data_IF_707856696485
#
_entry.id   IF_707856696485
#
_cell.length_a   1.000
_cell.length_b   1.000
_cell.length_c   1.000
_cell.angle_alpha   90.00
_cell.angle_beta   90.00
_cell.angle_gamma   90.00
#
_symmetry.space_group_name_H-M   'P 1'
#
loop_
_entity.id
_entity.type
_entity.pdbx_description
1 polymer ?
#
# COMPACT_ATOMS: atom_id res chain seq x y z
N UNK A 1 -6.41 21.62 -16.32
CA UNK A 1 -5.29 21.36 -16.61
C UNK A 1 -5.24 19.76 -17.42
N UNK A 2 -4.25 18.93 -17.92
CA UNK A 2 -4.35 18.02 -18.55
C UNK A 2 -5.08 16.79 -17.82
N UNK A 3 -6.01 16.32 -18.80
CA UNK A 3 -6.85 15.13 -18.03
C UNK A 3 -6.01 13.92 -18.24
N UNK A 4 -4.85 13.81 -18.69
CA UNK A 4 -4.50 12.61 -19.01
C UNK A 4 -3.61 12.08 -19.05
N UNK A 5 -2.42 11.27 -17.70
CA UNK A 5 -1.11 11.48 -17.48
C UNK A 5 -0.27 11.47 -18.43
N UNK A 6 -0.04 11.13 -19.79
CA UNK A 6 1.30 11.87 -20.61
C UNK A 6 0.95 13.24 -20.97
N UNK A 7 0.09 14.10 -20.99
CA UNK A 7 -0.27 15.68 -20.98
C UNK A 7 0.34 16.23 -19.83
N UNK A 8 -0.10 15.63 -18.93
CA UNK A 8 0.65 16.25 -17.27
C UNK A 8 1.90 15.64 -17.45
N UNK A 9 2.30 14.65 -17.34
CA UNK A 9 4.08 14.68 -17.36
C UNK A 9 4.39 15.13 -18.57
N UNK A 10 3.78 15.53 -19.85
CA UNK A 10 4.63 15.95 -20.85
C UNK A 10 4.61 17.56 -20.40
N UNK A 11 3.83 18.17 -19.95
CA UNK A 11 3.83 19.40 -19.37
C UNK A 11 4.92 19.66 -18.36
N UNK A 12 4.77 19.27 -17.10
CA UNK A 12 5.48 19.54 -15.87
C UNK A 12 6.63 18.81 -15.90
N UNK A 13 6.95 17.99 -16.80
CA UNK A 13 8.82 17.49 -16.87
C UNK A 13 9.91 18.06 -16.82
N UNK A 14 9.85 19.46 -17.73
CA UNK A 14 10.95 20.13 -17.19
C UNK A 14 11.41 20.80 -16.33
N UNK A 15 10.09 20.50 -15.02
CA UNK A 15 10.37 21.73 -14.55
C UNK A 15 10.90 20.78 -13.08
N UNK A 16 10.29 19.40 -13.17
CA UNK A 16 10.67 18.77 -12.22
C UNK A 16 12.26 18.31 -12.39
N UNK A 17 12.63 17.81 -14.15
CA UNK A 17 14.01 17.28 -14.32
C UNK A 17 14.74 18.63 -14.01
N UNK A 18 15.00 19.88 -14.04
CA UNK A 18 15.32 21.32 -13.83
C UNK A 18 15.85 20.81 -11.75
N UNK A 19 15.01 20.06 -10.98
CA UNK A 19 15.48 20.36 -9.89
C UNK A 19 15.93 18.33 -9.08
N UNK A 20 15.65 17.32 -10.03
CA UNK A 20 16.39 16.39 -10.28
C UNK A 20 16.65 16.09 -11.59
N UNK A 21 17.76 15.90 -12.05
CA UNK A 21 18.57 15.73 -14.12
C UNK A 21 18.27 14.11 -14.23
N UNK A 22 17.31 13.39 -13.35
CA UNK A 22 16.82 12.00 -13.93
C UNK A 22 15.25 11.98 -14.58
N UNK A 23 14.83 11.59 -16.06
CA UNK A 23 13.86 12.13 -16.54
C UNK A 23 12.92 10.96 -15.59
N UNK A 24 13.44 9.39 -15.37
CA UNK A 24 12.22 8.52 -14.27
C UNK A 24 12.12 8.95 -13.42
N UNK A 25 12.64 9.79 -12.62
CA UNK A 25 12.28 10.24 -11.01
C UNK A 25 11.99 11.61 -11.21
N UNK A 26 12.06 12.62 -12.31
CA UNK A 26 11.01 13.57 -12.48
C UNK A 26 9.49 13.28 -13.26
N UNK A 27 9.49 12.20 -13.84
CA UNK A 27 8.33 12.03 -14.63
C UNK A 27 7.58 10.94 -13.31
N UNK A 28 8.36 10.59 -12.28
CA UNK A 28 7.58 9.72 -11.38
C UNK A 28 7.38 10.82 -9.97
N UNK A 29 8.09 11.57 -9.67
CA UNK A 29 7.37 12.70 -9.11
C UNK A 29 6.88 13.28 -9.58
N UNK A 30 6.28 14.08 -10.89
CA UNK A 30 4.69 14.54 -11.68
C UNK A 30 4.17 13.53 -11.34
N UNK A 31 4.18 12.47 -11.75
CA UNK A 31 2.75 11.38 -12.05
C UNK A 31 2.20 11.31 -10.33
N UNK A 32 3.38 11.25 -9.29
CA UNK A 32 2.66 11.13 -8.07
C UNK A 32 2.36 12.76 -7.47
N UNK A 33 2.65 13.69 -7.79
CA UNK A 33 1.54 14.97 -8.11
C UNK A 33 0.63 15.12 -8.05
N UNK A 34 0.50 14.69 -10.34
CA UNK A 34 -0.92 14.49 -10.51
C UNK A 34 -2.06 13.24 -9.78
N UNK A 35 -1.66 12.53 -9.38
CA UNK A 35 -2.54 11.72 -8.42
C UNK A 35 -3.03 12.45 -6.95
N UNK A 36 -1.99 13.03 -6.47
CA UNK A 36 -2.54 14.21 -5.26
C UNK A 36 -3.31 15.15 -5.56
N UNK A 37 -3.63 15.54 -6.81
CA UNK A 37 -4.28 16.83 -7.54
C UNK A 37 -5.47 16.49 -7.75
N UNK A 38 -5.31 14.75 -8.56
CA UNK A 38 -6.73 14.35 -9.08
C UNK A 38 -7.43 13.51 -7.45
N UNK A 39 -6.75 13.37 -6.50
CA UNK A 39 -7.69 13.01 -5.32
C UNK A 39 -7.88 14.81 -4.89
N UNK A 40 -7.41 15.48 -4.30
CA UNK A 40 -8.03 16.45 -4.11
C UNK A 40 -9.29 17.12 -4.65
N UNK A 41 -9.42 16.69 -6.58
CA UNK A 41 -10.40 17.22 -7.18
C UNK A 41 -11.49 16.28 -6.97
N UNK A 42 -11.14 15.70 -6.57
CA UNK A 42 -12.47 13.97 -6.22
C UNK A 42 -12.94 14.39 -4.98
N UNK A 43 -12.14 14.85 -3.96
CA UNK A 43 -12.45 15.36 -2.33
C UNK A 43 -12.52 16.66 -2.17
N UNK A 44 -13.01 17.71 -3.20
CA UNK A 44 -13.47 18.68 -3.03
C UNK A 44 -12.30 19.85 -2.06
N UNK A 45 -11.11 19.26 -2.12
CA UNK A 45 -10.40 20.03 -1.54
C UNK A 45 -9.73 20.88 -2.15
N UNK A 46 -8.89 22.03 -1.63
CA UNK A 46 -8.20 22.47 -2.44
C UNK A 46 -6.96 22.23 -2.11
N UNK A 47 -5.97 22.05 -3.46
CA UNK A 47 -5.17 21.73 -3.97
C UNK A 47 -3.70 22.30 -2.83
N UNK A 48 -3.91 23.51 -2.68
CA UNK A 48 -3.23 24.42 -2.26
C UNK A 48 -3.20 24.54 -0.84
N UNK A 49 -4.25 24.15 0.06
CA UNK A 49 -4.16 23.44 1.42
C UNK A 49 -3.01 22.20 1.95
N UNK A 50 -2.94 21.41 1.14
CA UNK A 50 -2.42 19.88 1.11
C UNK A 50 -0.79 20.44 1.38
N UNK A 51 -0.33 19.88 2.68
CA UNK A 51 0.63 20.10 2.94
C UNK A 51 1.54 18.14 2.88
N UNK A 52 2.40 18.43 2.35
CA UNK A 52 3.31 17.08 1.67
C UNK A 52 4.07 16.74 3.37
N UNK A 53 4.29 15.56 3.94
CA UNK A 53 4.91 15.30 5.27
C UNK A 53 6.40 15.48 4.66
N UNK A 54 7.17 14.94 5.91
CA UNK A 54 8.91 15.41 5.75
C UNK A 54 8.81 14.45 5.39
N UNK A 55 8.60 13.36 4.34
CA UNK A 55 9.67 12.19 3.87
C UNK A 55 10.35 12.64 2.33
N UNK A 56 12.00 11.84 1.98
CA UNK A 56 12.49 11.94 0.96
C UNK A 56 12.36 10.56 0.24
N UNK A 57 11.67 10.95 -0.86
CA UNK A 57 11.44 9.45 -1.99
C UNK A 57 11.66 9.74 -3.55
N UNK A 58 12.47 8.55 -4.28
CA UNK A 58 12.62 8.55 -5.30
C UNK A 58 12.16 7.52 -5.72
N UNK A 59 11.09 7.93 -6.84
CA UNK A 59 10.33 6.64 -7.66
C UNK A 59 10.65 7.12 -9.06
N UNK A 60 11.05 5.55 -9.56
CA UNK A 60 10.88 5.93 -11.07
C UNK A 60 9.41 5.58 -11.62
N UNK A 61 8.86 6.62 -12.90
CA UNK A 61 7.55 6.78 -13.11
C UNK A 61 6.85 5.27 -13.89
N UNK A 62 8.27 4.79 -14.71
CA UNK A 62 7.45 3.00 -15.94
C UNK A 62 7.87 1.61 -15.01
N UNK A 63 6.96 1.07 -15.33
CA UNK A 63 7.75 -0.33 -15.01
C UNK A 63 8.44 -0.52 -16.04
N UNK A 64 9.64 -1.30 -15.90
CA UNK A 64 10.50 -1.50 -16.80
C UNK A 64 11.31 -2.82 -16.64
N UNK A 65 12.13 -3.60 -17.08
CA UNK A 65 13.20 -4.34 -16.61
C UNK A 65 14.34 -4.63 -17.48
N UNK A 66 15.57 -4.63 -17.00
CA UNK A 66 15.30 -4.23 -15.59
C UNK A 66 15.03 -2.32 -15.47
N UNK A 67 14.86 -2.13 -14.28
CA UNK A 67 14.35 -0.97 -14.02
C UNK A 67 15.74 0.14 -13.63
N UNK A 68 16.18 0.90 -14.66
CA UNK A 68 17.59 1.64 -14.76
C UNK A 68 17.77 2.36 -13.41
N UNK A 69 17.04 3.43 -12.87
CA UNK A 69 16.90 3.81 -12.03
C UNK A 69 17.05 3.34 -10.38
N UNK A 70 16.43 2.28 -10.17
CA UNK A 70 16.58 1.38 -9.15
C UNK A 70 16.15 0.50 -9.54
N UNK A 71 17.70 -0.55 -9.51
CA UNK A 71 17.22 -1.36 -10.04
C UNK A 71 17.54 -3.05 -9.16
N UNK A 72 16.75 -3.84 -8.66
CA UNK A 72 16.71 -5.03 -7.92
C UNK A 72 17.86 -6.29 -8.86
N UNK A 73 18.75 -6.39 -8.38
CA UNK A 73 20.26 -7.33 -8.26
C UNK A 73 19.63 -8.88 -7.50
N UNK A 74 20.32 -9.87 -8.10
CA UNK A 74 20.48 -11.04 -7.27
C UNK A 74 21.25 -10.93 -5.99
N UNK A 75 20.65 -11.74 -5.22
CA UNK A 75 20.97 -11.36 -3.53
C UNK A 75 19.87 -10.41 -2.83
N UNK A 76 18.88 -10.14 -3.49
CA UNK A 76 18.11 -8.88 -3.15
C UNK A 76 18.47 -7.60 -3.00
N UNK A 77 19.73 -7.02 -3.41
CA UNK A 77 20.47 -5.81 -3.46
C UNK A 77 19.62 -4.56 -4.20
N UNK A 78 19.38 -3.75 -3.63
CA UNK A 78 18.77 -2.34 -5.16
C UNK A 78 19.99 -1.36 -5.41
N UNK A 79 20.34 -1.26 -6.02
CA UNK A 79 21.61 -0.26 -6.90
C UNK A 79 20.49 1.00 -7.63
N UNK A 80 20.74 1.83 -6.37
CA UNK A 80 19.46 3.23 -6.70
C UNK A 80 20.88 4.46 -7.49
N UNK A 81 20.51 4.61 -8.37
CA UNK A 81 21.22 5.73 -9.14
C UNK A 81 20.61 6.85 -8.20
N UNK A 82 22.28 7.66 -7.99
CA UNK A 82 21.96 9.10 -7.28
C UNK A 82 22.67 9.99 -8.11
N UNK A 83 22.08 11.26 -8.07
CA UNK A 83 22.25 12.41 -8.91
C UNK A 83 22.95 13.28 -7.63
N UNK A 84 24.31 13.94 -7.80
CA UNK A 84 24.90 14.93 -6.37
C UNK A 84 24.67 16.57 -7.09
N UNK A 85 24.81 17.20 -6.48
CA UNK A 85 24.39 18.66 -6.54
C UNK A 85 25.61 19.15 -7.55
N UNK A 86 26.28 18.40 -7.75
CA UNK A 86 27.45 18.78 -9.22
C UNK A 86 26.94 17.73 -10.37
N UNK A 87 25.65 17.41 -10.54
CA UNK A 87 25.30 16.74 -11.43
C UNK A 87 25.85 15.34 -12.14
N UNK A 88 26.84 15.03 -11.37
CA UNK A 88 27.35 13.57 -11.63
C UNK A 88 26.52 12.35 -11.10
N UNK A 89 26.56 11.75 -11.34
CA UNK A 89 25.31 10.41 -11.44
C UNK A 89 26.47 8.94 -10.51
N UNK A 90 25.90 9.04 -9.60
CA UNK A 90 26.24 8.10 -8.74
C UNK A 90 25.39 6.78 -8.07
N UNK A 91 26.06 5.62 -7.76
CA UNK A 91 25.41 4.69 -6.98
C UNK A 91 25.38 3.83 -5.63
N UNK A 92 23.97 3.91 -5.42
CA UNK A 92 24.32 3.30 -4.00
C UNK A 92 23.45 2.20 -4.08
N UNK A 93 24.18 1.35 -3.33
CA UNK A 93 23.77 -0.80 -3.07
C UNK A 93 23.55 -0.17 -1.58
N UNK A 94 22.01 -0.89 -1.63
CA UNK A 94 20.99 -0.94 -0.23
C UNK A 94 20.37 -2.52 -0.49
N UNK A 95 20.78 -2.77 0.80
CA UNK A 95 20.68 -4.19 0.78
C UNK A 95 19.44 -4.41 2.32
N UNK A 96 18.02 -4.03 1.59
CA UNK A 96 17.28 -4.23 2.77
C UNK A 96 16.64 -5.99 3.50
N UNK A 97 16.23 -5.80 4.56
CA UNK A 97 15.90 -7.23 5.25
C UNK A 97 14.47 -7.40 4.40
N UNK A 98 14.46 -8.72 3.76
CA UNK A 98 13.49 -9.07 3.04
C UNK A 98 13.24 -10.25 3.62
N UNK A 99 11.87 -10.05 4.13
CA UNK A 99 10.67 -11.51 4.48
C UNK A 99 10.46 -12.47 3.42
N UNK A 100 10.90 -13.56 3.85
CA UNK A 100 10.96 -14.92 3.37
C UNK A 100 9.86 -15.00 2.28
N UNK A 101 8.42 -14.29 2.63
CA UNK A 101 7.51 -14.50 2.07
C UNK A 101 8.02 -13.95 0.45
N UNK A 102 8.54 -12.99 0.61
CA UNK A 102 8.60 -11.67 -0.60
C UNK A 102 9.85 -12.00 -1.80
N UNK A 103 10.75 -13.06 -0.93
CA UNK A 103 11.80 -13.23 -1.64
C UNK A 103 11.15 -14.37 -3.19
N UNK A 104 10.03 -15.12 -3.02
CA UNK A 104 9.57 -15.81 -4.58
C UNK A 104 9.04 -14.68 -5.61
N UNK A 105 8.42 -13.27 -5.05
CA UNK A 105 8.10 -12.68 -6.04
C UNK A 105 9.26 -12.09 -6.21
N UNK A 106 10.27 -11.54 -6.27
CA UNK A 106 11.69 -10.71 -6.01
C UNK A 106 12.23 -12.18 -7.01
N UNK A 107 12.66 -13.18 -6.86
CA UNK A 107 13.27 -14.34 -7.59
C UNK A 107 12.49 -14.46 -8.82
N UNK A 108 10.55 -14.48 -9.07
CA UNK A 108 9.90 -14.48 -9.85
C UNK A 108 10.32 -13.39 -10.96
N UNK A 109 10.40 -11.84 -10.14
CA UNK A 109 11.07 -10.67 -11.35
C UNK A 109 12.38 -10.83 -11.92
N UNK A 110 13.40 -11.48 -10.88
CA UNK A 110 15.00 -11.34 -11.91
C UNK A 110 15.08 -12.52 -12.81
N UNK A 111 14.16 -13.88 -12.32
CA UNK A 111 14.05 -14.82 -13.36
C UNK A 111 12.90 -14.88 -14.43
N UNK A 112 12.20 -14.33 -14.60
CA UNK A 112 11.01 -13.92 -15.63
C UNK A 112 11.32 -12.75 -16.19
N UNK A 113 12.08 -11.62 -15.94
CA UNK A 113 12.42 -10.63 -16.33
C UNK A 113 11.54 -9.99 -16.44
N UNK A 114 10.67 -9.68 -15.52
CA UNK A 114 9.27 -8.88 -14.81
C UNK A 114 9.72 -7.37 -15.09
N UNK A 115 8.77 -6.46 -15.79
CA UNK A 115 8.81 -5.09 -15.49
C UNK A 115 8.63 -4.84 -13.94
N UNK A 116 9.27 -4.17 -13.52
CA UNK A 116 8.34 -3.48 -12.42
C UNK A 116 9.13 -2.15 -12.07
N UNK A 117 8.50 -1.30 -10.93
CA UNK A 117 8.79 -0.10 -10.73
C UNK A 117 9.52 0.09 -9.66
N UNK A 118 10.37 0.52 -9.15
CA UNK A 118 11.32 0.82 -7.75
C UNK A 118 11.10 2.20 -7.20
N UNK A 119 11.07 1.98 -6.22
CA UNK A 119 11.04 3.19 -5.13
C UNK A 119 11.61 3.27 -4.34
N UNK A 120 11.95 4.35 -3.40
CA UNK A 120 12.68 3.82 -2.74
C UNK A 120 12.09 5.71 -1.38
N UNK A 121 12.02 5.33 -0.16
CA UNK A 121 11.41 5.88 0.79
C UNK A 121 12.14 6.18 1.97
N UNK A 122 13.07 7.74 2.45
CA UNK A 122 13.50 7.45 3.48
C UNK A 122 12.54 8.49 4.19
N UNK A 123 12.37 7.65 5.39
CA UNK A 123 11.39 8.42 6.49
C UNK A 123 11.76 9.05 7.52
N UNK A 124 13.42 8.84 7.89
CA UNK A 124 13.77 8.98 9.39
C UNK A 124 15.65 8.94 8.55
N UNK A 125 16.39 9.88 9.74
CA UNK A 125 17.56 9.84 9.87
C UNK A 125 18.32 10.65 10.97
N UNK A 126 19.23 10.26 11.33
CA UNK A 126 20.26 10.39 12.21
C UNK A 126 21.65 10.04 11.93
N UNK A 127 22.32 11.47 12.83
CA UNK A 127 23.70 11.23 12.89
C UNK A 127 23.94 10.97 14.23
N UNK A 128 25.22 10.18 14.39
CA UNK A 128 25.61 9.28 15.60
C UNK A 128 27.60 9.00 14.65
N UNK A 129 27.86 9.09 15.97
CA UNK A 129 29.18 9.58 15.81
C UNK A 129 30.05 10.21 14.03
N UNK A 130 29.74 10.69 13.81
CA UNK A 130 30.09 11.41 12.41
C UNK A 130 29.47 10.59 11.19
N UNK A 131 28.33 9.45 11.70
CA UNK A 131 27.70 8.86 10.48
C UNK A 131 26.33 8.91 10.68
N UNK A 132 25.65 9.11 9.29
CA UNK A 132 24.72 9.50 8.68
C UNK A 132 23.80 7.72 8.70
N UNK A 133 22.98 7.51 9.23
CA UNK A 133 22.05 7.06 9.74
C UNK A 133 20.68 6.75 8.98
N UNK A 134 20.11 6.19 8.22
CA UNK A 134 19.09 6.44 7.09
C UNK A 134 18.45 5.27 7.51
N UNK A 135 16.89 5.68 7.87
CA UNK A 135 16.00 4.91 8.38
C UNK A 135 15.11 5.41 7.01
N UNK A 136 14.41 3.97 6.34
CA UNK A 136 13.77 3.94 4.95
C UNK A 136 13.41 2.63 4.52
N UNK A 137 12.44 2.51 3.19
CA UNK A 137 12.52 1.32 3.03
C UNK A 137 12.27 1.25 1.40
N UNK A 138 12.77 0.08 0.78
CA UNK A 138 12.66 0.06 -0.69
C UNK A 138 11.26 -0.52 -0.94
N UNK A 139 10.24 -0.39 -1.99
CA UNK A 139 9.02 -0.35 -2.80
C UNK A 139 9.43 -0.92 -4.04
N UNK A 140 8.83 -2.59 -4.31
CA UNK A 140 8.28 -2.93 -5.94
C UNK A 140 7.33 -2.61 -5.71
N UNK A 141 6.62 -2.49 -7.24
CA UNK A 141 5.58 -2.27 -7.74
C UNK A 141 5.92 -3.11 -8.68
N UNK A 142 4.78 -4.24 -9.02
CA UNK A 142 4.39 -5.25 -10.21
C UNK A 142 3.19 -5.46 -10.80
N UNK A 143 3.64 -6.16 -12.19
CA UNK A 143 1.74 -6.22 -12.52
C UNK A 143 1.25 -6.83 -11.37
N UNK A 144 0.04 -7.05 -11.19
CA UNK A 144 -0.72 -7.70 -10.42
C UNK A 144 -1.12 -9.31 -10.27
N UNK A 145 -1.22 -8.90 -11.72
CA UNK A 145 -1.62 -11.08 -12.27
C UNK A 145 0.27 -11.79 -11.52
N UNK A 146 1.27 -11.02 -11.97
CA UNK A 146 2.56 -11.40 -11.20
C UNK A 146 2.40 -11.58 -9.52
N UNK A 147 2.09 -10.89 -8.92
CA UNK A 147 1.98 -10.41 -7.73
C UNK A 147 1.03 -11.87 -7.15
N UNK A 148 -0.03 -12.03 -7.96
CA UNK A 148 -1.21 -13.06 -7.07
C UNK A 148 -0.40 -14.44 -7.67
N UNK A 149 0.20 -14.94 -8.81
CA UNK A 149 0.89 -16.24 -9.14
C UNK A 149 1.75 -16.46 -7.85
N UNK A 150 2.16 -15.24 -7.39
CA UNK A 150 3.83 -15.72 -6.41
C UNK A 150 3.40 -15.15 -4.90
N UNK A 151 2.64 -15.04 -4.46
CA UNK A 151 1.84 -14.64 -3.64
C UNK A 151 1.16 -15.32 -3.06
N UNK A 152 -0.06 -15.82 -4.34
CA UNK A 152 -1.03 -16.98 -3.55
C UNK A 152 -0.90 -18.39 -3.10
N UNK A 153 -1.17 -18.17 -1.75
CA UNK A 153 -1.35 -19.45 -1.09
C UNK A 153 -1.98 -20.74 -1.27
N UNK A 154 -3.21 -20.45 -1.17
CA UNK A 154 -3.87 -22.00 -2.12
C UNK A 154 -4.31 -21.12 -3.12
N UNK A 155 -4.27 -22.11 -4.18
CA UNK A 155 -4.14 -22.02 -5.26
C UNK A 155 -6.12 -22.73 -6.42
N UNK A 156 -6.37 -23.15 -5.22
CA UNK A 156 -8.03 -23.73 -5.80
C UNK A 156 -8.67 -23.70 -4.15
N UNK A 157 -10.08 -22.88 -4.35
CA UNK A 157 -11.17 -23.22 -3.37
C UNK A 157 -11.60 -24.02 -4.05
N UNK A 158 -12.44 -25.22 -3.14
CA UNK A 158 -13.90 -25.87 -3.72
C UNK A 158 -14.44 -25.70 -2.06
N UNK A 159 -14.45 -24.56 -2.31
CA UNK A 159 -15.52 -23.84 -0.72
C UNK A 159 -17.01 -23.93 -1.57
N UNK A 160 -17.84 -24.37 -0.83
CA UNK A 160 -19.40 -24.19 -1.40
C UNK A 160 -20.00 -23.01 -0.82
N UNK A 161 -19.31 -22.40 0.83
CA UNK A 161 -20.03 -21.39 1.43
C UNK A 161 -19.84 -20.42 1.02
N UNK A 162 -20.70 -19.33 1.63
CA UNK A 162 -20.34 -17.50 1.57
C UNK A 162 -19.94 -16.94 2.60
N UNK A 163 -19.19 -16.45 2.69
CA UNK A 163 -18.73 -15.34 4.06
C UNK A 163 -18.85 -13.50 3.78
N UNK A 164 -19.51 -13.06 4.78
CA UNK A 164 -19.67 -11.63 4.91
C UNK A 164 -18.95 -11.54 6.27
N UNK A 165 -17.82 -10.28 5.14
CA UNK A 165 -17.17 -9.33 6.47
C UNK A 165 -17.66 -8.04 6.90
N UNK A 166 -17.95 -7.50 7.45
CA UNK A 166 -17.96 -6.19 8.45
C UNK A 166 -16.81 -5.77 8.62
N UNK A 167 -16.09 -4.69 8.92
CA UNK A 167 -14.83 -4.30 9.84
C UNK A 167 -15.37 -2.81 10.21
N UNK A 168 -15.00 -3.00 11.84
CA UNK A 168 -14.84 -1.68 12.86
C UNK A 168 -13.33 -1.37 13.34
N UNK A 169 -13.90 -0.59 13.94
CA UNK A 169 -12.86 0.42 14.57
C UNK A 169 -11.69 -0.90 15.17
N UNK A 170 -11.99 -1.49 16.04
CA UNK A 170 -11.46 -2.65 16.73
C UNK A 170 -11.75 -4.19 16.38
N UNK A 171 -12.16 -4.32 15.22
CA UNK A 171 -12.47 -5.85 15.18
C UNK A 171 -12.96 -6.03 13.50
N UNK A 172 -12.72 -7.48 13.21
CA UNK A 172 -13.20 -7.85 11.87
C UNK A 172 -14.26 -9.18 12.02
N UNK A 173 -15.62 -8.56 11.53
CA UNK A 173 -17.07 -9.48 11.93
C UNK A 173 -16.29 -10.25 10.69
N UNK A 174 -16.91 -11.72 10.38
CA UNK A 174 -16.90 -12.75 9.56
C UNK A 174 -18.51 -13.64 9.63
N UNK A 175 -19.17 -13.72 8.89
CA UNK A 175 -20.53 -14.44 9.15
C UNK A 175 -20.40 -15.51 7.81
N UNK A 176 -20.29 -16.83 7.76
CA UNK A 176 -20.31 -17.58 6.96
C UNK A 176 -21.96 -18.58 7.17
N UNK A 177 -22.12 -18.17 5.67
CA UNK A 177 -23.82 -18.77 5.45
C UNK A 177 -23.86 -19.83 4.41
N UNK A 178 -24.38 -20.44 4.19
CA UNK A 178 -24.46 -21.72 2.72
C UNK A 178 -25.54 -21.25 1.75
N UNK A 179 -25.69 -21.62 0.46
CA UNK A 179 -26.70 -21.55 -0.46
C UNK A 179 -28.07 -21.03 -0.23
N UNK A 180 -28.58 -21.97 0.89
CA UNK A 180 -30.18 -21.05 1.33
C UNK A 180 -29.92 -20.32 1.93
N UNK A 181 -28.88 -19.51 2.62
CA UNK A 181 -28.86 -18.42 3.57
C UNK A 181 -29.05 -18.57 4.77
N UNK A 182 -28.49 -19.97 5.27
CA UNK A 182 -28.35 -20.14 6.75
C UNK A 182 -27.26 -19.80 7.35
N UNK A 183 -27.30 -19.82 8.46
CA UNK A 183 -26.22 -18.99 9.39
C UNK A 183 -25.36 -20.92 9.41
N UNK A 184 -24.12 -20.97 8.91
CA UNK A 184 -23.29 -21.70 9.14
C UNK A 184 -22.37 -21.34 10.91
N UNK A 185 -21.67 -20.28 10.27
CA UNK A 185 -20.86 -19.80 12.05
C UNK A 185 -20.87 -18.31 11.62
N UNK A 186 -20.06 -17.86 12.54
CA UNK A 186 -19.83 -16.36 12.74
C UNK A 186 -18.36 -16.64 13.86
N UNK A 187 -17.58 -15.24 13.80
CA UNK A 187 -16.14 -14.72 14.12
C UNK A 187 -15.75 -13.54 14.07
N UNK A 188 -15.79 -13.54 15.52
CA UNK A 188 -15.24 -11.49 15.45
C UNK A 188 -13.59 -11.91 15.73
N UNK A 189 -12.80 -11.32 15.07
CA UNK A 189 -11.57 -10.54 15.00
C UNK A 189 -11.33 -9.65 15.29
N UNK A 190 -10.78 -10.21 16.83
CA UNK A 190 -10.84 -8.81 17.79
C UNK A 190 -9.31 -7.99 17.60
N UNK A 191 -8.76 -6.78 17.49
CA UNK A 191 -7.45 -6.04 17.74
C UNK A 191 -7.95 -3.90 18.46
N UNK A 192 -8.60 -4.86 19.37
CA UNK A 192 -9.33 -3.97 20.40
C UNK A 192 -7.51 -3.07 20.81
N UNK A 193 -6.41 -3.77 21.05
CA UNK A 193 -5.43 -3.35 21.36
C UNK A 193 -4.99 -1.82 20.63
N UNK A 194 -5.45 -1.97 19.07
CA UNK A 194 -5.20 -0.91 18.10
C UNK A 194 -5.65 0.47 18.08
N UNK A 195 -6.96 0.06 19.26
CA UNK A 195 -7.98 1.40 19.10
C UNK A 195 -6.93 2.51 20.45
N UNK A 196 -6.16 1.75 21.30
CA UNK A 196 -5.80 2.42 22.20
C UNK A 196 -5.02 3.74 22.11
N UNK A 197 -5.34 4.64 22.43
CA UNK A 197 -4.80 6.45 22.56
C UNK A 197 -3.28 6.18 22.60
N UNK A 198 -2.36 7.11 22.04
CA UNK A 198 -1.20 6.77 21.91
C UNK A 198 -0.42 5.34 20.83
N UNK A 199 -1.47 4.10 20.69
CA UNK A 199 -1.33 3.22 19.77
C UNK A 199 -0.09 3.21 18.41
N UNK A 200 1.37 2.93 18.70
CA UNK A 200 1.92 2.95 17.49
C UNK A 200 1.11 2.78 16.21
N UNK A 201 1.33 3.76 15.54
CA UNK A 201 0.71 3.59 14.00
C UNK A 201 1.46 2.59 13.18
N UNK A 202 2.48 2.65 12.59
CA UNK A 202 3.75 1.57 12.65
C UNK A 202 3.35 0.28 12.62
N UNK A 203 2.90 -0.30 14.02
CA UNK A 203 2.31 -1.27 14.62
C UNK A 203 1.58 -2.03 14.78
N UNK A 204 0.26 -0.95 14.47
CA UNK A 204 -1.32 -1.11 14.06
C UNK A 204 -1.28 -2.09 12.94
N UNK A 205 -0.39 -1.76 11.94
CA UNK A 205 -0.58 -2.59 11.10
C UNK A 205 -0.34 -4.20 10.68
N UNK A 206 0.85 -4.28 11.30
CA UNK A 206 1.60 -5.64 11.73
C UNK A 206 -0.27 -6.22 12.81
N UNK A 207 -0.33 -5.68 13.77
CA UNK A 207 -1.77 -6.45 14.23
C UNK A 207 -2.63 -6.87 13.39
N UNK A 208 -3.45 -5.92 12.77
CA UNK A 208 -4.49 -6.05 11.55
C UNK A 208 -3.87 -6.48 10.65
N UNK A 209 -3.07 -6.41 10.01
CA UNK A 209 -2.65 -7.52 9.25
C UNK A 209 -2.94 -9.01 9.20
N UNK A 210 -2.49 -9.13 10.59
CA UNK A 210 -2.53 -10.81 11.41
C UNK A 210 -3.76 -11.10 11.27
N UNK A 211 -4.69 -10.47 11.75
CA UNK A 211 -6.20 -10.17 12.12
C UNK A 211 -6.87 -10.98 10.55
N UNK A 212 -6.31 -10.06 9.84
CA UNK A 212 -6.80 -10.30 7.99
C UNK A 212 -6.42 -11.84 7.85
N UNK A 213 -5.12 -11.87 8.21
CA UNK A 213 -4.41 -13.12 7.95
C UNK A 213 -5.38 -14.44 8.68
N UNK A 214 -5.66 -14.60 10.11
CA UNK A 214 -6.32 -15.28 10.55
C UNK A 214 -7.78 -15.70 10.18
N UNK A 215 -8.42 -14.47 9.92
CA UNK A 215 -9.96 -14.17 9.16
C UNK A 215 -9.59 -15.03 7.77
N UNK A 216 -8.83 -14.83 7.12
CA UNK A 216 -8.76 -15.66 5.72
C UNK A 216 -8.63 -16.86 5.66
N UNK A 217 -7.61 -17.09 6.80
CA UNK A 217 -7.39 -18.62 6.87
C UNK A 217 -8.56 -19.94 7.26
N UNK A 218 -9.30 -18.98 8.55
CA UNK A 218 -10.58 -19.46 8.93
C UNK A 218 -11.77 -19.64 8.28
N UNK A 219 -11.49 -18.66 7.05
CA UNK A 219 -12.73 -18.55 6.42
C UNK A 219 -12.54 -19.44 4.96
N UNK A 220 -11.17 -19.99 4.99
CA UNK A 220 -10.80 -20.85 3.75
C UNK A 220 -10.72 -21.87 4.18
N UNK A 221 -10.72 -22.46 5.47
CA UNK A 221 -10.80 -23.71 6.57
C UNK A 221 -12.23 -24.34 6.45
N UNK A 222 -13.10 -23.29 6.90
CA UNK A 222 -14.65 -23.27 6.88
C UNK A 222 -15.54 -23.52 5.34
N UNK A 223 -14.45 -23.56 4.45
CA UNK A 223 -15.19 -23.86 2.81
C UNK A 223 -15.41 -22.93 2.77
N UNK A 224 -15.44 -21.44 3.09
CA UNK A 224 -15.85 -20.38 1.95
C UNK A 224 -15.17 -20.14 0.65
N UNK A 225 -16.24 -20.08 0.00
CA UNK A 225 -15.79 -20.19 -1.65
C UNK A 225 -15.53 -18.19 -1.70
N UNK A 226 -16.49 -17.85 -1.70
CA UNK A 226 -16.52 -15.98 -2.05
C UNK A 226 -16.96 -15.09 -0.63
N UNK A 227 -16.20 -14.33 -0.35
CA UNK A 227 -16.12 -13.29 0.46
C UNK A 227 -17.09 -12.16 -0.19
N UNK A 228 -18.05 -11.58 0.83
CA UNK A 228 -18.44 -10.29 0.44
C UNK A 228 -17.57 -9.86 1.38
N UNK A 229 -17.54 -7.91 0.80
CA UNK A 229 -16.80 -7.16 1.63
C UNK A 229 -17.85 -5.95 1.19
N UNK A 230 -17.24 -4.60 2.07
CA UNK A 230 -18.14 -3.39 1.94
C UNK A 230 -17.73 -2.89 1.24
N UNK A 231 -18.19 -1.39 0.29
CA UNK A 231 -17.32 -1.03 -0.60
C UNK A 231 -16.40 -0.45 -0.23
N UNK A 232 -14.90 -0.26 -0.27
CA UNK A 232 -14.10 0.73 0.11
C UNK A 232 -14.12 2.25 -0.21
N UNK A 233 -14.80 2.48 -1.50
CA UNK A 233 -14.62 3.68 -2.16
C UNK A 233 -16.11 4.76 -0.90
N UNK A 234 -17.49 3.50 -0.80
CA UNK A 234 -18.25 3.99 -0.21
C UNK A 234 -17.46 4.23 1.36
N UNK A 235 -16.95 3.44 2.11
CA UNK A 235 -16.83 3.37 3.22
C UNK A 235 -15.44 4.92 3.43
N UNK A 236 -15.10 4.88 2.37
CA UNK A 236 -13.78 6.36 2.31
C UNK A 236 -14.23 7.03 1.80
N UNK A 237 -15.37 7.56 1.54
CA UNK A 237 -16.23 9.16 1.10
C UNK A 237 -17.07 9.01 2.79
N UNK A 238 -17.41 7.95 3.39
CA UNK A 238 -17.99 8.18 3.91
C UNK A 238 -17.13 8.73 5.88
N UNK A 239 -16.41 7.86 5.77
CA UNK A 239 -14.93 8.56 6.82
C UNK A 239 -14.40 9.51 6.50
N UNK A 240 -14.20 10.54 5.29
CA UNK A 240 -14.16 11.39 4.50
C UNK A 240 -15.38 12.69 4.87
N UNK A 241 -16.68 11.98 4.54
CA UNK A 241 -17.57 13.02 5.20
C UNK A 241 -17.39 13.52 6.76
N UNK A 242 -17.50 12.18 7.35
CA UNK A 242 -17.50 12.48 9.13
C UNK A 242 -16.55 13.47 9.23
N UNK A 243 -15.01 13.20 8.75
CA UNK A 243 -14.10 14.25 8.94
C UNK A 243 -14.67 15.57 8.48
N UNK A 244 -14.75 16.06 7.52
CA UNK A 244 -15.22 17.41 6.77
C UNK A 244 -16.70 18.27 6.98
N UNK A 245 -17.44 16.94 7.79
CA UNK A 245 -18.82 17.62 8.06
C UNK A 245 -18.79 18.35 9.30
N UNK A 246 -17.19 18.45 10.13
CA UNK A 246 -16.90 18.92 11.02
C UNK A 246 -18.01 18.85 12.61
N UNK A 247 -18.37 17.83 12.96
CA UNK A 247 -19.60 16.94 13.38
C UNK A 247 -18.92 16.54 14.85
N UNK A 248 -18.19 17.29 15.42
CA UNK A 248 -17.43 16.58 16.71
C UNK A 248 -18.52 16.23 17.60
N UNK A 249 -18.68 14.69 17.81
CA UNK A 249 -19.65 14.21 19.14
C UNK A 249 -18.74 14.63 20.23
N UNK A 250 -18.60 13.54 21.28
CA UNK A 250 -17.97 12.92 21.96
C UNK A 250 -16.40 12.96 21.76
N UNK A 251 -15.33 12.72 22.30
CA UNK A 251 -13.69 12.75 21.85
C UNK A 251 -13.62 11.48 21.55
N UNK A 252 -14.37 10.47 22.62
CA UNK A 252 -14.06 9.25 22.07
C UNK A 252 -14.97 8.26 20.83
N UNK A 253 -15.57 9.15 20.32
CA UNK A 253 -16.54 8.86 19.23
C UNK A 253 -15.48 9.36 18.31
N UNK A 254 -15.35 10.89 18.33
CA UNK A 254 -14.43 11.34 17.31
C UNK A 254 -12.64 10.38 17.03
N UNK A 255 -12.43 10.06 17.78
CA UNK A 255 -11.32 9.63 18.23
C UNK A 255 -11.63 8.23 17.54
N UNK A 256 -12.45 7.16 17.15
CA UNK A 256 -12.84 5.88 17.15
C UNK A 256 -13.02 6.00 15.31
N UNK A 257 -14.07 7.12 14.74
CA UNK A 257 -13.79 7.82 13.80
C UNK A 257 -12.26 8.32 12.90
N UNK A 258 -11.64 8.66 13.65
CA UNK A 258 -9.98 8.92 13.41
C UNK A 258 -9.26 7.95 13.00
N UNK A 259 -9.35 6.77 13.68
CA UNK A 259 -8.69 5.11 13.98
C UNK A 259 -9.51 4.66 12.72
N UNK A 260 -10.34 4.54 12.63
CA UNK A 260 -11.12 3.73 11.54
C UNK A 260 -10.28 3.47 10.27
N UNK A 261 -10.11 2.60 9.94
CA UNK A 261 -9.44 2.24 8.41
C UNK A 261 -10.02 1.67 7.51
N UNK A 262 -10.65 2.54 6.23
CA UNK A 262 -11.50 1.38 5.20
C UNK A 262 -10.14 0.92 4.73
N UNK A 263 -9.09 1.22 4.56
CA UNK A 263 -7.98 0.38 3.66
C UNK A 263 -7.89 -1.07 4.41
N UNK A 264 -8.45 -1.55 5.43
CA UNK A 264 -8.43 -2.55 5.66
C UNK A 264 -9.23 -3.70 4.74
N UNK A 265 -10.12 -3.24 4.11
CA UNK A 265 -10.61 -3.88 3.28
C UNK A 265 -10.71 -3.57 2.14
N UNK A 266 -9.62 -3.03 1.63
CA UNK A 266 -8.64 -3.07 0.71
C UNK A 266 -7.72 -4.41 0.57
N UNK A 267 -7.26 -4.23 2.31
CA UNK A 267 -5.84 -5.11 2.53
C UNK A 267 -6.83 -6.52 2.47
N UNK A 268 -7.82 -6.99 2.88
CA UNK A 268 -8.33 -8.16 2.91
C UNK A 268 -8.97 -8.52 1.31
N UNK A 269 -9.28 -7.51 0.29
CA UNK A 269 -9.34 -7.45 -1.41
C UNK A 269 -8.11 -8.19 -2.09
N UNK A 270 -7.06 -7.63 -1.40
CA UNK A 270 -5.83 -8.24 -1.91
C UNK A 270 -5.34 -9.41 -1.47
N UNK A 271 -5.53 -9.45 -0.14
CA UNK A 271 -5.29 -10.72 0.68
C UNK A 271 -5.92 -12.54 0.30
N UNK A 272 -7.25 -11.71 0.17
CA UNK A 272 -8.48 -12.94 -0.22
C UNK A 272 -7.99 -13.41 -1.64
N UNK A 273 -7.46 -12.54 -2.77
CA UNK A 273 -7.10 -13.04 -3.97
C UNK A 273 -5.79 -14.54 -3.53
N UNK A 274 -5.07 -13.90 -2.94
CA UNK A 274 -4.26 -14.53 -2.03
C UNK A 274 -4.41 -15.98 -1.23
N UNK A 275 -5.41 -16.11 -0.90
CA UNK A 275 -5.94 -17.39 0.27
C UNK A 275 -7.05 -17.91 0.05
N UNK A 276 -7.86 -17.59 -0.83
CA UNK A 276 -8.84 -18.46 -1.43
C UNK A 276 -9.49 -18.41 -2.93
N UNK A 277 -8.55 -17.94 -3.64
CA UNK A 277 -8.69 -18.54 -4.71
C UNK A 277 -8.80 -19.90 -5.48
#
# INVERSE_FOLDING_TARGET
>A
MPGIKVGWVSMFRSIAYGIVPNRRYADGAVTLVMGVYESCRALGVDFRGVGLSGWLMFQQSELEYPAKSITLRRGYEFHITTIKYDGSIGRVVVKPTVPGSYRQLLDAIITGRVEYMGRVVIGDYGVRNNQLWVHGEVQVTVPLDVYYEHMARHRRNNGVLFGGVDVNADGINLVIIDEDGELIDHKTFWFSEVTARGFPRHRAWSIIGMRIHEMLNYAYNHGVRILFLENPEVLGRLKLMWVGSGDRKHENYNHKVAIFRSTIIEKITMKRTTILN
#
